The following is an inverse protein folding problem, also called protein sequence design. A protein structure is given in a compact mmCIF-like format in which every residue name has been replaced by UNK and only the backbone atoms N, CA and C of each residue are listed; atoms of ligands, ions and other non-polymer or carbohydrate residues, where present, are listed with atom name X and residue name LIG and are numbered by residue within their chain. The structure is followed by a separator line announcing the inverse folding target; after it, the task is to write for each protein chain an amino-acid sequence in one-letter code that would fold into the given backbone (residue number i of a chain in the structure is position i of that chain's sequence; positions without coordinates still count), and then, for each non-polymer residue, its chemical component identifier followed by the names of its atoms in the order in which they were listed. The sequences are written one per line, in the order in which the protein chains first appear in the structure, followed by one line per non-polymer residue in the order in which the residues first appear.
data_IF_295279395738
#
_entry.id   IF_295279395738
#
_cell.length_a   1.000
_cell.length_b   1.000
_cell.length_c   1.000
_cell.angle_alpha   90.00
_cell.angle_beta   90.00
_cell.angle_gamma   90.00
#
_symmetry.space_group_name_H-M   'P 1'
#
loop_
_entity.id
_entity.type
_entity.pdbx_description
1 polymer ?
#
# COMPACT_ATOMS: atom_id res chain seq x y z
N UNK A 1 -69.06 -20.06 22.98
CA UNK A 1 -69.44 -19.49 21.63
C UNK A 1 -68.03 -18.94 21.93
N UNK A 2 -67.66 -17.46 22.30
CA UNK A 2 -66.65 -16.32 21.98
C UNK A 2 -65.45 -17.41 22.33
N UNK A 3 -64.96 -18.08 23.81
CA UNK A 3 -64.34 -19.08 24.40
C UNK A 3 -63.52 -19.43 23.30
N UNK A 4 -64.25 -20.31 22.88
CA UNK A 4 -64.27 -21.64 21.73
C UNK A 4 -63.46 -20.87 20.44
N UNK A 5 -64.13 -19.86 19.99
CA UNK A 5 -63.41 -19.35 19.06
C UNK A 5 -61.91 -18.71 19.20
N UNK A 6 -62.07 -17.85 20.04
CA UNK A 6 -60.67 -17.80 20.39
C UNK A 6 -59.33 -18.97 20.82
N UNK A 7 -60.17 -19.93 21.29
CA UNK A 7 -58.87 -20.99 21.28
C UNK A 7 -58.66 -21.85 20.12
N UNK A 8 -59.55 -22.02 18.95
CA UNK A 8 -59.43 -21.92 17.61
C UNK A 8 -58.54 -21.19 17.09
N UNK A 9 -58.58 -20.56 17.00
CA UNK A 9 -57.89 -19.47 16.49
C UNK A 9 -56.15 -19.38 17.07
N UNK A 10 -56.12 -19.79 18.07
CA UNK A 10 -54.68 -19.34 18.99
C UNK A 10 -54.24 -20.81 18.48
N UNK A 11 -54.71 -22.02 18.41
CA UNK A 11 -54.61 -23.08 17.81
C UNK A 11 -54.02 -23.00 16.50
N UNK A 12 -54.86 -22.58 15.47
CA UNK A 12 -53.98 -21.76 14.11
C UNK A 12 -53.02 -21.24 13.85
N UNK A 13 -53.22 -20.52 14.51
CA UNK A 13 -51.74 -19.40 15.05
C UNK A 13 -50.34 -20.37 15.34
N UNK A 14 -50.42 -20.99 16.47
CA UNK A 14 -49.70 -21.85 16.81
C UNK A 14 -49.22 -22.70 15.64
N UNK A 15 -50.34 -23.14 14.86
CA UNK A 15 -49.85 -24.37 13.99
C UNK A 15 -49.04 -23.78 12.33
N UNK A 16 -49.34 -22.40 12.38
CA UNK A 16 -49.24 -22.00 11.59
C UNK A 16 -47.03 -20.94 11.75
N UNK A 17 -47.58 -20.95 13.20
CA UNK A 17 -45.95 -20.47 13.70
C UNK A 17 -45.05 -21.61 13.35
N UNK A 18 -45.08 -22.80 13.48
CA UNK A 18 -44.46 -24.20 13.65
C UNK A 18 -43.62 -23.93 11.97
N UNK A 19 -44.82 -24.20 11.46
CA UNK A 19 -44.50 -24.04 9.84
C UNK A 19 -43.31 -22.75 9.77
N UNK A 20 -43.60 -21.63 10.05
CA UNK A 20 -43.05 -20.01 9.86
C UNK A 20 -41.70 -20.58 10.10
N UNK A 21 -41.33 -21.47 11.42
CA UNK A 21 -40.08 -21.21 12.22
C UNK A 21 -39.24 -22.34 11.49
N UNK A 22 -39.32 -23.42 10.87
CA UNK A 22 -38.74 -24.26 9.42
C UNK A 22 -38.48 -23.24 8.90
N UNK A 23 -39.55 -22.20 8.06
CA UNK A 23 -39.31 -21.79 6.45
C UNK A 23 -37.95 -20.28 7.31
N UNK A 24 -37.70 -20.05 8.49
CA UNK A 24 -36.85 -18.97 9.14
C UNK A 24 -35.90 -19.67 9.42
N UNK A 25 -35.51 -20.71 10.06
CA UNK A 25 -34.34 -21.69 9.89
C UNK A 25 -33.71 -21.84 9.16
N UNK A 26 -34.44 -22.79 7.58
CA UNK A 26 -33.89 -22.85 5.92
C UNK A 26 -33.47 -21.08 6.03
N UNK A 27 -34.40 -20.22 6.14
CA UNK A 27 -33.73 -19.08 5.06
C UNK A 27 -32.55 -18.18 5.98
N UNK A 28 -32.61 -18.08 7.36
CA UNK A 28 -31.44 -17.96 8.22
C UNK A 28 -29.97 -19.08 7.92
N UNK A 29 -29.92 -20.01 7.54
CA UNK A 29 -28.97 -20.81 7.36
C UNK A 29 -28.85 -20.80 6.09
N UNK A 30 -29.46 -20.66 4.85
CA UNK A 30 -29.35 -20.07 2.94
C UNK A 30 -28.67 -18.43 3.25
N UNK A 31 -29.41 -17.77 4.37
CA UNK A 31 -28.56 -16.40 4.23
C UNK A 31 -27.12 -16.24 5.10
N UNK A 32 -26.65 -17.22 6.14
CA UNK A 32 -25.83 -17.22 6.43
C UNK A 32 -24.75 -17.49 5.78
N UNK A 33 -25.15 -18.19 4.56
CA UNK A 33 -24.28 -19.48 3.65
C UNK A 33 -23.82 -18.01 2.44
N UNK A 34 -24.79 -17.26 2.37
CA UNK A 34 -24.77 -16.26 1.12
C UNK A 34 -23.81 -15.39 1.68
N UNK A 35 -24.17 -14.54 2.95
CA UNK A 35 -23.13 -13.62 3.64
C UNK A 35 -21.99 -14.11 3.47
N UNK A 36 -21.08 -15.13 3.70
CA UNK A 36 -20.13 -15.80 3.83
C UNK A 36 -19.50 -15.63 2.16
N UNK A 37 -20.35 -15.87 1.28
CA UNK A 37 -20.10 -16.09 0.06
C UNK A 37 -19.83 -14.90 -0.44
N UNK A 38 -20.45 -14.22 0.15
CA UNK A 38 -20.48 -12.16 -0.93
C UNK A 38 -19.71 -11.42 0.39
N UNK A 39 -18.97 -11.82 1.22
CA UNK A 39 -17.83 -11.25 1.73
C UNK A 39 -17.52 -10.20 0.92
N UNK A 40 -16.24 -10.91 0.01
CA UNK A 40 -15.28 -10.59 -0.23
C UNK A 40 -15.88 -9.27 -1.20
N UNK A 41 -17.21 -8.96 -1.55
CA UNK A 41 -17.63 -8.04 -2.50
C UNK A 41 -17.81 -7.04 -1.76
N UNK A 42 -18.85 -7.05 -0.66
CA UNK A 42 -19.55 -6.14 0.32
C UNK A 42 -18.03 -5.71 1.10
N UNK A 43 -16.87 -6.41 1.22
CA UNK A 43 -15.90 -5.27 2.03
C UNK A 43 -15.16 -5.03 0.63
N UNK A 44 -15.33 -4.96 -0.55
CA UNK A 44 -14.71 -4.29 -1.54
C UNK A 44 -15.69 -3.12 -1.76
N UNK A 45 -16.57 -3.33 -1.49
CA UNK A 45 -17.40 -2.03 -1.46
C UNK A 45 -17.48 -1.09 -0.54
N UNK A 46 -17.48 -1.67 0.87
CA UNK A 46 -17.05 -0.61 2.06
C UNK A 46 -15.08 -0.01 1.82
N UNK A 47 -14.35 -1.10 1.22
CA UNK A 47 -12.65 -0.42 0.68
C UNK A 47 -12.69 0.93 -0.07
N UNK A 48 -13.96 0.53 -1.41
CA UNK A 48 -14.26 1.89 -2.33
C UNK A 48 -14.72 3.29 -1.31
N UNK A 49 -15.63 3.08 -0.29
CA UNK A 49 -15.91 3.82 0.47
C UNK A 49 -14.65 4.63 1.34
N UNK A 50 -14.11 4.05 1.88
CA UNK A 50 -13.14 4.46 2.47
C UNK A 50 -11.55 5.01 1.66
N UNK A 51 -11.62 4.49 0.57
CA UNK A 51 -10.79 4.88 -0.33
C UNK A 51 -11.37 6.14 -0.34
N UNK A 52 -12.77 6.89 -1.24
CA UNK A 52 -13.28 8.12 -1.66
C UNK A 52 -13.42 9.00 -0.60
N UNK A 53 -13.83 8.07 0.73
CA UNK A 53 -13.87 9.48 1.78
C UNK A 53 -12.85 9.87 2.53
N UNK A 54 -11.74 8.46 2.46
CA UNK A 54 -10.55 8.87 3.38
C UNK A 54 -9.52 9.76 2.51
N UNK A 55 -9.70 9.75 1.36
CA UNK A 55 -8.60 10.46 0.34
C UNK A 55 -7.30 9.81 0.24
N UNK A 56 -7.00 8.44 0.93
CA UNK A 56 -5.55 7.73 0.81
C UNK A 56 -4.83 7.55 -0.43
N UNK A 57 -5.77 7.17 -1.35
CA UNK A 57 -5.24 6.75 -3.05
C UNK A 57 -5.89 7.72 -3.40
N UNK A 58 -5.34 8.00 -4.56
CA UNK A 58 -6.05 8.89 -5.93
C UNK A 58 -4.87 8.49 -7.06
N UNK A 59 -6.24 8.83 -8.19
CA UNK A 59 -5.72 8.90 -9.53
C UNK A 59 -4.85 9.41 -9.82
N UNK A 60 -3.56 8.66 -10.42
CA UNK A 60 -2.32 9.45 -10.48
C UNK A 60 -1.51 8.89 -9.46
N UNK A 61 -1.82 8.45 -8.08
CA UNK A 61 -1.23 8.29 -6.86
C UNK A 61 -0.23 6.92 -7.56
N UNK A 62 1.30 6.87 -6.89
CA UNK A 62 1.99 6.10 -7.10
C UNK A 62 2.17 5.09 -5.95
N UNK A 63 1.53 3.95 -5.63
CA UNK A 63 1.71 2.94 -5.00
C UNK A 63 2.58 1.71 -5.02
N UNK A 64 2.46 1.21 -3.97
CA UNK A 64 3.19 -0.45 -3.10
C UNK A 64 2.26 -0.94 -2.90
N UNK A 65 1.84 -2.01 -3.33
CA UNK A 65 0.95 -3.41 -3.05
C UNK A 65 1.88 -4.39 -2.47
N UNK A 66 1.70 -5.07 -1.54
CA UNK A 66 2.37 -6.43 -1.25
C UNK A 66 1.02 -7.13 -1.06
N UNK A 67 1.47 -8.34 -1.38
CA UNK A 67 0.45 -9.82 -2.19
C UNK A 67 1.59 -11.07 -1.71
N UNK A 68 1.15 -11.91 -0.42
CA UNK A 68 2.03 -13.07 -0.11
C UNK A 68 3.58 -12.43 -0.03
N UNK A 69 4.54 -12.38 -1.34
CA UNK A 69 5.95 -12.39 -1.12
C UNK A 69 6.20 -12.15 -2.52
N UNK A 70 5.29 -11.36 -3.38
CA UNK A 70 5.47 -10.76 -4.75
C UNK A 70 4.47 -8.83 -4.16
N UNK A 71 5.90 -8.27 -4.74
CA UNK A 71 5.31 -6.18 -4.50
C UNK A 71 5.29 -5.93 -5.49
N UNK A 72 3.96 -5.17 -6.10
CA UNK A 72 4.20 -4.53 -7.18
C UNK A 72 3.86 -3.22 -7.15
N UNK A 73 4.83 -2.05 -7.88
CA UNK A 73 4.75 -0.94 -7.90
C UNK A 73 3.72 0.15 -9.09
N UNK A 74 3.09 0.63 -9.00
CA UNK A 74 2.57 1.24 -10.11
C UNK A 74 1.85 2.25 -9.82
N UNK A 75 1.27 2.78 -10.84
CA UNK A 75 0.53 4.07 -10.73
C UNK A 75 -0.95 3.72 -11.04
N UNK A 76 -1.83 4.06 -9.78
CA UNK A 76 -3.55 4.30 -9.87
C UNK A 76 -3.86 5.13 -11.55
N UNK A 77 -4.38 4.22 -12.18
CA UNK A 77 -4.99 4.52 -13.42
C UNK A 77 -6.95 4.95 -13.17
N UNK A 78 -7.17 3.98 -12.10
CA UNK A 78 -8.76 4.27 -12.15
C UNK A 78 -9.06 3.54 -10.84
N UNK A 79 -10.08 4.33 -9.61
CA UNK A 79 -10.74 3.42 -8.44
C UNK A 79 -11.87 3.20 -9.17
N UNK A 80 -12.24 2.33 -9.76
CA UNK A 80 -13.69 1.46 -9.36
C UNK A 80 -14.23 1.19 -8.52
N UNK A 81 -15.72 0.97 -8.99
CA UNK A 81 -16.67 0.13 -7.18
C UNK A 81 -16.06 -1.26 -6.21
N UNK A 82 -15.24 -2.13 -6.69
CA UNK A 82 -14.76 -3.14 -6.58
C UNK A 82 -13.60 -3.43 -6.55
N UNK A 83 -12.71 -2.20 -7.11
CA UNK A 83 -11.69 -2.49 -7.87
C UNK A 83 -10.46 -1.40 -7.96
N UNK A 84 -9.40 -1.53 -7.90
CA UNK A 84 -8.26 -0.27 -7.99
C UNK A 84 -7.83 -1.02 -9.12
N UNK A 85 -7.36 -0.25 -10.34
CA UNK A 85 -6.54 -0.42 -11.63
C UNK A 85 -5.18 0.20 -11.13
N UNK A 86 -4.09 -0.46 -11.75
CA UNK A 86 -2.53 -0.34 -11.60
C UNK A 86 -1.76 -0.36 -12.72
N UNK A 87 -0.81 0.66 -13.10
CA UNK A 87 -0.54 0.55 -14.13
C UNK A 87 0.98 0.08 -13.66
N UNK A 88 1.86 -1.34 -13.00
CA UNK A 88 2.90 -1.41 -12.89
C UNK A 88 3.99 -0.67 -13.62
N UNK A 89 5.25 0.17 -13.21
CA UNK A 89 6.23 0.64 -13.81
C UNK A 89 7.62 0.01 -13.08
N UNK A 90 8.76 0.21 -13.80
CA UNK A 90 10.11 -0.44 -13.52
C UNK A 90 10.48 0.20 -12.10
N UNK A 91 10.97 -0.39 -11.33
CA UNK A 91 11.18 -0.34 -10.23
C UNK A 91 12.15 -1.08 -9.68
N UNK A 92 13.09 -0.99 -8.57
CA UNK A 92 14.38 -1.88 -8.24
C UNK A 92 14.13 -3.41 -8.15
N UNK A 93 12.51 -3.63 -6.98
CA UNK A 93 12.04 -4.44 -7.07
C UNK A 93 11.71 -5.41 -8.51
N UNK A 94 11.11 -4.51 -9.04
CA UNK A 94 11.36 -4.87 -10.65
C UNK A 94 12.62 -5.45 -11.65
N UNK A 95 13.68 -4.98 -11.60
CA UNK A 95 14.76 -5.37 -12.04
C UNK A 95 15.09 -6.99 -11.08
N UNK A 96 15.01 -6.92 -9.31
CA UNK A 96 15.78 -7.71 -8.67
C UNK A 96 14.62 -9.21 -9.04
N UNK A 97 13.77 -8.70 -8.45
CA UNK A 97 12.67 -10.35 -8.27
C UNK A 97 11.53 -10.44 -9.71
N UNK A 98 10.94 -9.34 -9.91
CA UNK A 98 10.03 -9.90 -11.14
C UNK A 98 10.14 -9.83 -12.36
N UNK A 99 11.33 -9.19 -13.06
CA UNK A 99 12.04 -9.01 -14.43
C UNK A 99 11.17 -8.59 -15.40
N UNK A 100 9.88 -8.39 -15.25
CA UNK A 100 8.39 -8.13 -15.85
C UNK A 100 7.98 -6.87 -16.04
N UNK A 101 7.65 -6.02 -16.57
CA UNK A 101 6.71 -4.61 -16.21
C UNK A 101 5.71 -4.19 -17.09
N UNK A 102 5.31 -3.38 -16.57
CA UNK A 102 4.13 -2.56 -17.80
C UNK A 102 2.37 -3.26 -17.83
N UNK A 103 2.25 -4.30 -16.90
CA UNK A 103 1.03 -4.73 -16.73
C UNK A 103 0.01 -4.04 -15.93
N UNK A 104 -1.30 -4.26 -16.04
CA UNK A 104 -2.17 -3.85 -15.99
C UNK A 104 -2.78 -4.88 -14.44
N UNK A 105 -2.53 -3.91 -13.34
CA UNK A 105 -2.96 -4.73 -12.23
C UNK A 105 -4.02 -4.40 -11.65
N UNK A 106 -5.26 -5.49 -11.56
CA UNK A 106 -6.52 -4.93 -11.02
C UNK A 106 -6.54 -5.47 -9.77
N UNK A 107 -7.06 -4.45 -8.36
CA UNK A 107 -6.41 -4.96 -7.05
C UNK A 107 -8.33 -4.42 -6.45
N UNK A 108 -8.66 -5.60 -5.83
CA UNK A 108 -9.63 -5.74 -5.02
C UNK A 108 -9.73 -4.46 -3.98
N UNK A 109 -10.63 -3.70 -4.00
CA UNK A 109 -10.39 -2.54 -2.76
C UNK A 109 -10.93 -3.55 -1.28
N UNK A 110 -10.92 -4.90 -0.61
CA UNK A 110 -11.09 -5.46 0.32
C UNK A 110 -9.21 -5.29 0.51
N UNK A 111 -8.66 -4.94 0.06
CA UNK A 111 -7.10 -5.13 0.13
C UNK A 111 -6.77 -4.14 0.91
N UNK A 112 -7.24 -2.55 1.15
CA UNK A 112 -7.01 -1.97 1.70
C UNK A 112 -7.24 -2.39 3.48
N UNK A 113 -8.32 -3.11 3.79
CA UNK A 113 -8.37 -3.66 5.00
C UNK A 113 -7.52 -4.97 5.69
N UNK A 114 -6.62 -5.68 4.70
CA UNK A 114 -6.62 -6.97 4.82
C UNK A 114 -4.75 -6.99 4.52
N UNK A 115 -4.39 -6.15 3.72
CA UNK A 115 -2.95 -5.84 3.42
C UNK A 115 -2.44 -4.93 3.01
N UNK A 116 -1.01 -4.49 3.12
CA UNK A 116 -0.32 -3.22 3.53
C UNK A 116 -0.23 -2.60 2.05
N UNK A 117 -0.78 -1.61 2.01
CA UNK A 117 -0.49 -0.67 0.55
C UNK A 117 -0.42 0.89 1.14
N UNK A 118 1.41 0.93 0.08
CA UNK A 118 1.99 2.31 0.33
C UNK A 118 1.77 3.37 -0.30
N UNK A 119 1.66 4.45 -0.14
CA UNK A 119 1.12 5.00 -0.81
C UNK A 119 2.55 6.28 -1.21
N UNK A 120 3.38 6.48 -2.04
CA UNK A 120 4.63 7.12 -2.27
C UNK A 120 3.86 8.30 -2.71
N UNK A 121 3.09 8.89 -3.43
CA UNK A 121 2.85 10.14 -3.59
C UNK A 121 1.39 10.75 -3.35
N UNK A 122 1.36 10.27 -2.03
CA UNK A 122 -0.16 10.62 -1.57
C UNK A 122 -0.18 12.34 -1.00
N UNK A 123 -1.19 12.93 -1.19
CA UNK A 123 -1.05 14.64 -1.43
C UNK A 123 -0.28 15.04 -2.53
N UNK A 124 -0.09 14.39 -3.88
CA UNK A 124 0.65 14.84 -4.42
C UNK A 124 2.62 15.64 -4.63
N UNK A 125 3.02 14.88 -3.17
CA UNK A 125 3.95 14.61 -3.29
C UNK A 125 4.51 13.61 -3.63
N UNK A 126 5.95 14.16 -4.25
CA UNK A 126 6.61 13.24 -5.41
C UNK A 126 8.17 12.99 -4.59
N UNK A 127 8.29 12.98 -3.50
CA UNK A 127 9.90 12.66 -2.79
C UNK A 127 9.52 11.30 -2.14
N UNK A 128 10.30 10.51 -1.96
CA UNK A 128 10.74 9.42 -1.41
C UNK A 128 12.47 9.31 -1.00
N UNK A 129 12.75 8.50 0.32
CA UNK A 129 14.50 8.34 0.34
C UNK A 129 14.49 7.26 -0.33
N UNK A 130 15.61 6.64 -0.98
CA UNK A 130 15.86 5.51 -1.90
C UNK A 130 17.64 5.36 -0.95
N UNK A 131 17.87 4.10 -1.26
CA UNK A 131 19.23 3.75 -0.85
C UNK A 131 20.34 2.45 -1.74
N UNK A 132 21.20 3.25 -1.68
CA UNK A 132 22.49 2.41 -2.56
C UNK A 132 23.07 1.92 -1.60
N UNK A 133 24.07 0.61 -1.62
CA UNK A 133 24.37 -0.19 -0.78
C UNK A 133 25.85 -0.49 -2.01
N UNK A 134 26.78 0.20 -1.58
CA UNK A 134 28.04 -0.20 -2.08
C UNK A 134 28.67 -1.28 -1.33
N UNK A 135 29.64 -2.12 -2.13
CA UNK A 135 30.23 -2.98 -0.96
C UNK A 135 31.94 -3.11 -1.26
N UNK A 136 32.34 -2.47 -0.59
CA UNK A 136 33.71 -2.79 -0.80
C UNK A 136 35.00 -3.44 -0.09
N UNK A 137 35.96 -4.25 -0.13
CA UNK A 137 36.91 -4.86 0.43
C UNK A 137 37.33 -4.68 1.07
N UNK A 138 37.92 -5.42 2.37
CA UNK A 138 38.22 -4.47 3.74
C UNK A 138 40.02 -4.51 3.57
N UNK A 139 40.73 -4.82 2.64
CA UNK A 139 41.92 -4.10 2.33
C UNK A 139 42.17 -3.11 1.38
N UNK A 140 40.99 -2.13 1.61
CA UNK A 140 40.39 -0.84 0.83
C UNK A 140 40.54 0.12 1.72
N UNK A 141 40.91 1.51 0.82
CA UNK A 141 40.25 2.56 2.29
C UNK A 141 39.56 3.11 2.05
N UNK A 142 38.80 2.74 3.61
CA UNK A 142 37.31 2.85 3.62
C UNK A 142 37.08 3.92 4.05
N UNK A 143 38.03 5.34 4.82
CA UNK A 143 37.57 6.68 4.89
C UNK A 143 37.95 7.24 3.18
N UNK A 144 38.53 6.65 2.54
CA UNK A 144 38.46 7.87 1.21
C UNK A 144 37.64 6.97 0.36
N UNK A 145 37.03 5.84 0.80
CA UNK A 145 35.54 5.24 0.20
C UNK A 145 34.73 5.57 0.31
N UNK A 146 34.42 6.25 1.83
CA UNK A 146 32.82 7.01 2.00
C UNK A 146 33.35 8.65 1.73
N UNK A 147 34.42 9.47 1.72
CA UNK A 147 34.46 10.55 1.31
C UNK A 147 34.21 10.67 -0.42
N UNK A 148 34.42 9.55 -1.11
CA UNK A 148 34.41 9.64 -2.97
C UNK A 148 32.30 9.39 -2.72
N UNK A 149 32.07 8.76 -2.11
CA UNK A 149 30.56 7.64 -1.67
C UNK A 149 29.63 9.44 -1.66
N UNK A 150 30.09 9.77 -0.47
CA UNK A 150 29.52 11.00 0.09
C UNK A 150 28.92 12.67 -0.80
N UNK A 151 30.35 12.76 -1.37
CA UNK A 151 30.65 13.44 -2.26
C UNK A 151 30.21 13.12 -3.61
N UNK A 152 30.08 12.29 -4.34
CA UNK A 152 28.66 11.86 -5.51
C UNK A 152 27.82 12.05 -4.85
N UNK A 153 26.83 11.17 -3.95
CA UNK A 153 25.64 11.27 -3.42
C UNK A 153 25.15 12.74 -3.36
N UNK A 154 25.75 13.07 -2.51
CA UNK A 154 25.50 15.14 -2.53
C UNK A 154 25.69 15.49 -3.53
N UNK A 155 26.30 15.94 -4.18
CA UNK A 155 26.13 16.03 -5.52
C UNK A 155 25.13 15.73 -6.45
N UNK A 156 24.79 14.69 -7.17
CA UNK A 156 23.74 14.33 -7.34
C UNK A 156 22.37 14.07 -7.22
N UNK A 157 22.49 14.21 -5.24
CA UNK A 157 21.03 14.70 -4.66
C UNK A 157 20.32 16.17 -4.02
N UNK A 158 21.48 16.73 -4.31
CA UNK A 158 21.23 18.68 -4.21
C UNK A 158 20.44 18.63 -5.13
N UNK A 159 19.61 18.56 -5.88
CA UNK A 159 18.18 19.36 -6.51
C UNK A 159 17.01 18.36 -6.28
N UNK A 160 17.45 17.01 -5.63
CA UNK A 160 16.22 16.84 -5.03
C UNK A 160 16.24 17.00 -3.38
N UNK A 161 17.30 17.15 -2.92
CA UNK A 161 16.87 17.61 -1.28
C UNK A 161 16.13 18.94 -0.98
N UNK A 162 16.48 19.66 -2.26
CA UNK A 162 15.90 21.10 -2.26
C UNK A 162 14.18 21.27 -2.25
N UNK A 163 13.73 20.14 -3.44
CA UNK A 163 12.19 19.94 -3.69
C UNK A 163 12.19 19.10 -2.36
N UNK A 164 12.38 18.44 -2.16
CA UNK A 164 12.42 17.39 -0.74
C UNK A 164 11.87 18.36 0.63
N UNK A 165 12.72 18.83 0.73
CA UNK A 165 12.42 20.30 1.88
C UNK A 165 11.22 20.86 1.44
N UNK A 166 11.07 21.41 0.53
CA UNK A 166 9.72 21.98 0.41
C UNK A 166 8.41 20.97 0.25
N UNK A 167 8.60 20.60 -0.23
CA UNK A 167 7.36 19.55 -0.23
C UNK A 167 7.02 18.67 1.37
N UNK A 168 8.22 17.91 1.88
CA UNK A 168 7.97 17.73 3.44
C UNK A 168 7.58 18.78 4.29
N UNK A 169 7.86 20.54 4.33
CA UNK A 169 7.31 21.41 5.20
C UNK A 169 5.93 20.97 5.02
N UNK A 170 5.32 21.16 3.81
CA UNK A 170 3.89 20.94 4.03
C UNK A 170 3.13 20.11 4.24
N UNK A 171 4.28 18.72 4.22
CA UNK A 171 3.26 17.19 5.06
C UNK A 171 3.48 17.52 6.88
N UNK A 172 4.39 18.53 7.53
CA UNK A 172 4.28 18.49 8.54
C UNK A 172 3.49 19.23 9.29
N UNK A 173 2.68 20.18 8.41
CA UNK A 173 0.93 20.68 8.67
C UNK A 173 -0.05 19.52 9.03
N UNK A 174 -0.10 18.97 7.71
CA UNK A 174 -1.05 17.68 7.54
C UNK A 174 -0.54 16.54 8.35
N UNK A 175 0.17 16.24 8.68
CA UNK A 175 0.32 15.29 9.60
C UNK A 175 2.13 15.63 10.59
N UNK A 176 1.39 14.72 11.64
CA UNK A 176 2.22 15.12 13.03
C UNK A 176 4.17 14.71 12.63
N UNK A 177 4.57 15.08 11.98
CA UNK A 177 5.66 14.25 11.10
C UNK A 177 6.89 14.91 12.20
N UNK A 178 7.54 14.54 13.08
CA UNK A 178 8.93 15.19 13.54
C UNK A 178 9.99 15.32 12.75
N UNK A 179 10.54 16.40 12.43
CA UNK A 179 11.67 16.76 11.86
C UNK A 179 12.24 15.19 11.07
N UNK A 180 11.88 15.73 9.94
CA UNK A 180 12.02 14.91 9.04
C UNK A 180 13.45 15.38 8.07
N UNK A 181 14.45 14.40 8.22
CA UNK A 181 15.61 14.32 7.82
C UNK A 181 15.89 14.26 6.25
N UNK A 182 15.84 15.79 5.37
CA UNK A 182 15.99 15.51 4.08
C UNK A 182 17.37 15.64 3.62
N UNK A 183 18.45 15.82 4.42
CA UNK A 183 19.69 15.46 4.12
C UNK A 183 20.32 14.31 3.81
N UNK A 184 21.32 14.08 2.57
CA UNK A 184 21.48 12.24 2.56
C UNK A 184 22.35 12.06 4.28
N UNK A 185 22.20 10.76 4.32
CA UNK A 185 22.85 10.13 5.19
C UNK A 185 23.98 9.07 4.97
N UNK A 186 24.75 8.70 5.50
CA UNK A 186 25.73 7.87 5.36
C UNK A 186 25.89 6.76 6.53
N UNK A 187 26.28 5.51 6.45
CA UNK A 187 26.10 4.12 6.95
C UNK A 187 27.16 3.17 6.36
N UNK A 188 28.06 3.09 7.58
CA UNK A 188 29.31 1.83 7.13
C UNK A 188 29.24 0.60 8.45
N UNK A 189 28.86 -0.68 7.41
CA UNK A 189 28.44 -1.82 8.27
C UNK A 189 29.30 -2.75 7.80
N UNK A 190 29.75 -3.91 8.72
CA UNK A 190 30.23 -4.80 8.31
C UNK A 190 29.74 -5.97 8.16
N UNK A 191 30.28 -6.70 6.52
CA UNK A 191 29.24 -7.85 5.97
C UNK A 191 30.48 -8.75 5.96
N UNK A 192 29.59 -9.73 5.44
CA UNK A 192 30.52 -11.02 4.77
C UNK A 192 32.05 -10.96 4.06
N UNK A 193 31.66 -10.79 3.28
CA UNK A 193 32.87 -10.16 2.02
C UNK A 193 33.81 -8.73 2.21
N UNK A 194 33.14 -8.05 3.16
CA UNK A 194 33.69 -6.47 3.14
C UNK A 194 33.37 -5.45 4.04
N UNK A 195 32.88 -4.24 3.56
CA UNK A 195 32.36 -3.00 4.28
C UNK A 195 31.39 -2.49 3.51
N UNK A 196 30.27 -2.58 3.73
CA UNK A 196 28.78 -2.07 2.62
C UNK A 196 29.11 -0.31 3.58
N UNK A 197 28.71 0.41 2.51
CA UNK A 197 29.04 2.09 2.56
C UNK A 197 27.32 1.91 1.91
N UNK A 198 26.49 2.26 3.00
CA UNK A 198 25.26 2.18 2.59
C UNK A 198 25.15 4.06 2.46
N UNK A 199 24.67 4.32 1.74
CA UNK A 199 24.21 5.82 1.05
C UNK A 199 22.42 6.12 1.22
N UNK A 200 21.89 7.01 2.08
CA UNK A 200 20.44 7.43 1.60
C UNK A 200 20.32 8.36 1.45
N UNK A 201 19.58 8.36 0.28
CA UNK A 201 19.27 10.36 -0.77
C UNK A 201 17.63 10.42 -0.69
N UNK A 202 17.41 11.81 -0.46
CA UNK A 202 15.60 11.96 -1.28
C UNK A 202 15.73 11.76 -2.76
N UNK A 203 15.07 11.67 -3.39
CA UNK A 203 14.83 11.44 -4.53
C UNK A 203 13.44 11.26 -5.17
N UNK A 204 12.92 11.35 -6.45
CA UNK A 204 11.35 11.84 -7.05
C UNK A 204 10.79 10.38 -7.15
N UNK A 205 9.82 9.96 -6.70
CA UNK A 205 9.27 8.75 -6.68
C UNK A 205 9.50 8.15 -7.98
N UNK A 206 9.09 8.97 -9.00
CA UNK A 206 9.29 8.73 -10.75
C UNK A 206 10.54 8.53 -11.06
N UNK A 207 11.74 9.22 -10.39
CA UNK A 207 12.98 9.09 -10.93
C UNK A 207 14.22 8.06 -10.00
N UNK A 208 13.32 7.65 -8.80
CA UNK A 208 14.23 6.54 -7.80
C UNK A 208 14.78 5.81 -8.62
N UNK A 209 14.85 4.90 -9.57
CA UNK A 209 15.58 4.07 -10.13
C UNK A 209 16.79 4.57 -11.35
N UNK A 210 16.14 5.46 -12.13
CA UNK A 210 17.38 6.33 -12.75
C UNK A 210 18.26 7.00 -12.06
N UNK A 211 18.12 7.61 -10.84
CA UNK A 211 18.76 8.60 -9.74
C UNK A 211 19.95 7.52 -9.22
N UNK A 212 19.18 6.64 -8.64
CA UNK A 212 20.18 4.96 -8.50
C UNK A 212 21.20 4.73 -9.33
N UNK A 213 20.72 4.90 -10.85
CA UNK A 213 21.78 4.25 -11.55
C UNK A 213 22.54 5.40 -12.44
N UNK A 214 22.64 6.18 -11.70
CA UNK A 214 23.57 7.39 -12.16
C UNK A 214 24.52 7.82 -10.99
N UNK A 215 24.29 7.39 -10.01
CA UNK A 215 24.69 7.45 -9.05
C UNK A 215 25.62 6.01 -8.59
#
# INVERSE_FOLDING_TARGET
NFININIIFLILLFAYIENITYLVTILGFASAGLAIAMKDMFMSMLGWCVIIFGGSFRVGDRVKVFQNDTTYIGDIIDISFLRITLYEELTLETYNKNRRSGRIIFIPNNYVFTNLLANYTHHGMKTVLDGIDISVTFDSNLDKAQEIVENIVTRHAKGYTELARKNIARLQHEYSIKNPKVEPRFFMFFEHWGMRISAWYMTNAYAALVLRSTI
#
